data_IF_551906032382
#
_entry.id   IF_551906032382
#
_cell.length_a   1.000
_cell.length_b   1.000
_cell.length_c   1.000
_cell.angle_alpha   90.00
_cell.angle_beta   90.00
_cell.angle_gamma   90.00
#
_symmetry.space_group_name_H-M   'P 1'
#
loop_
_entity.id
_entity.type
_entity.pdbx_description
1 polymer ?
#
# COMPACT_ATOMS: atom_id res chain seq x y z
N UNK A 1 -9.92 10.50 6.06
CA UNK A 1 -8.13 9.89 5.45
C UNK A 1 -7.63 10.28 5.21
N UNK A 2 -6.16 10.35 5.86
CA UNK A 2 -5.01 11.14 5.38
C UNK A 2 -5.43 11.01 4.04
N UNK A 3 -4.92 12.93 3.65
CA UNK A 3 -4.71 13.42 2.07
C UNK A 3 -4.25 12.55 1.05
N UNK A 4 -2.87 11.83 1.47
CA UNK A 4 -2.24 10.89 0.61
C UNK A 4 -2.90 9.55 -0.08
N UNK A 5 -3.14 8.91 1.10
CA UNK A 5 -4.33 7.93 0.72
C UNK A 5 -5.55 8.66 -0.43
N UNK A 6 -6.32 9.60 -0.05
CA UNK A 6 -7.09 10.04 -0.99
C UNK A 6 -6.64 10.21 -2.16
N UNK A 7 -6.06 10.92 -2.90
CA UNK A 7 -5.11 11.26 -3.98
C UNK A 7 -4.86 9.90 -4.44
N UNK A 8 -4.14 9.03 -4.09
CA UNK A 8 -3.70 7.74 -4.47
C UNK A 8 -4.85 6.91 -4.84
N UNK A 9 -5.83 7.13 -3.96
CA UNK A 9 -7.35 6.20 -4.49
C UNK A 9 -7.51 6.75 -5.40
N UNK A 10 -8.00 7.72 -5.96
CA UNK A 10 -8.56 8.65 -7.09
C UNK A 10 -8.01 8.05 -8.51
N UNK A 11 -6.54 7.77 -7.93
CA UNK A 11 -5.73 6.51 -9.39
C UNK A 11 -5.92 5.39 -9.28
N UNK A 12 -6.45 4.75 -8.19
CA UNK A 12 -6.42 3.22 -7.99
C UNK A 12 -8.11 2.75 -8.26
N UNK A 13 -9.14 3.27 -7.71
CA UNK A 13 -10.52 3.24 -7.64
C UNK A 13 -10.93 2.27 -9.86
N UNK A 14 -11.71 2.31 -9.44
CA UNK A 14 -12.57 1.89 -10.81
C UNK A 14 -11.53 0.76 -11.91
N UNK A 15 -11.04 0.24 -11.38
CA UNK A 15 -10.47 -0.76 -11.88
C UNK A 15 -9.32 -0.10 -13.32
N UNK A 16 -8.59 0.96 -12.90
CA UNK A 16 -7.86 2.11 -14.08
C UNK A 16 -6.52 1.44 -14.39
N UNK A 17 -5.83 0.24 -13.37
CA UNK A 17 -4.51 -0.26 -13.40
C UNK A 17 -4.79 -1.53 -13.99
N UNK A 18 -5.06 -1.33 -15.45
CA UNK A 18 -4.73 -2.91 -16.02
C UNK A 18 -5.87 -3.76 -15.59
N UNK A 19 -7.10 -3.26 -15.54
CA UNK A 19 -8.42 -3.82 -14.99
C UNK A 19 -8.45 -4.51 -13.82
N UNK A 20 -7.29 -3.68 -12.90
CA UNK A 20 -7.19 -4.66 -11.42
C UNK A 20 -7.92 -4.14 -10.46
N UNK A 21 -8.82 -4.96 -9.71
CA UNK A 21 -9.58 -4.04 -8.55
C UNK A 21 -9.15 -3.93 -7.20
N UNK A 22 -8.36 -2.55 -6.70
CA UNK A 22 -7.84 -2.64 -5.73
C UNK A 22 -9.21 -2.04 -4.49
N UNK A 23 -8.71 -2.21 -3.46
CA UNK A 23 -9.82 -2.30 -2.05
C UNK A 23 -9.14 -0.89 -0.80
N UNK A 24 -9.69 -0.54 -0.25
CA UNK A 24 -9.33 0.12 0.72
C UNK A 24 -9.45 -0.69 2.12
N UNK A 25 -8.47 -0.13 2.97
CA UNK A 25 -8.70 -0.64 4.43
C UNK A 25 -8.97 -1.69 4.42
N UNK A 26 -8.18 -2.71 3.94
CA UNK A 26 -8.13 -4.16 3.77
C UNK A 26 -7.95 -5.29 4.77
N UNK A 27 -8.71 -5.93 5.27
CA UNK A 27 -8.38 -6.27 6.51
C UNK A 27 -7.42 -7.98 6.43
N UNK A 28 -6.43 -8.05 7.19
CA UNK A 28 -5.56 -9.23 7.14
C UNK A 28 -5.67 -9.61 8.33
N UNK A 29 -6.02 -10.51 9.39
CA UNK A 29 -6.32 -10.94 9.89
C UNK A 29 -6.32 -9.51 11.08
N UNK A 30 -5.10 -9.61 12.37
CA UNK A 30 -5.69 -8.03 13.33
C UNK A 30 -5.00 -6.97 12.54
N UNK A 31 -4.66 -7.18 11.31
CA UNK A 31 -3.89 -5.86 10.40
C UNK A 31 -4.82 -5.57 9.43
N UNK A 32 -4.78 -4.14 8.87
CA UNK A 32 -5.53 -3.57 8.00
C UNK A 32 -4.50 -2.75 6.63
N UNK A 33 -4.03 -3.23 5.63
CA UNK A 33 -3.52 -2.70 5.27
C UNK A 33 -4.40 -1.41 4.09
N UNK A 34 -3.41 -0.42 3.82
CA UNK A 34 -4.18 1.02 3.07
C UNK A 34 -4.71 0.72 1.69
N UNK A 35 -4.27 0.09 0.97
CA UNK A 35 -4.44 -0.94 -0.33
C UNK A 35 -4.48 -2.27 -0.91
N UNK A 36 -5.39 -2.96 -1.18
CA UNK A 36 -5.14 -4.19 -1.72
C UNK A 36 -5.45 -4.76 -2.96
N UNK A 37 -4.97 -5.41 -4.03
CA UNK A 37 -5.38 -5.82 -4.95
C UNK A 37 -4.95 -7.42 -4.89
N UNK A 38 -6.21 -8.23 -4.53
CA UNK A 38 -6.57 -9.84 -4.25
C UNK A 38 -6.06 -10.50 -5.63
N UNK A 39 -6.14 -9.87 -6.60
CA UNK A 39 -6.00 -10.72 -8.04
C UNK A 39 -3.84 -10.76 -7.93
N UNK A 40 -3.56 -9.87 -7.49
CA UNK A 40 -1.67 -9.84 -7.68
C UNK A 40 -1.64 -10.09 -6.55
N UNK A 41 -2.09 -10.45 -5.24
CA UNK A 41 -1.86 -10.59 -3.93
C UNK A 41 -0.48 -8.89 -3.86
N UNK A 42 -1.10 -8.15 -4.19
CA UNK A 42 -0.37 -6.81 -4.33
C UNK A 42 -1.42 -6.15 -2.47
N UNK A 43 -0.20 -5.62 -1.89
CA UNK A 43 -0.31 -4.48 -0.40
C UNK A 43 0.51 -3.51 -1.47
N UNK A 44 -0.33 -2.35 -1.00
CA UNK A 44 0.35 -0.69 -1.01
C UNK A 44 0.26 0.11 0.23
N UNK A 45 0.80 0.56 0.74
CA UNK A 45 0.88 0.94 1.69
C UNK A 45 1.68 2.71 2.14
N UNK A 46 0.88 3.33 2.25
CA UNK A 46 1.59 5.09 2.97
C UNK A 46 1.77 4.88 3.80
N UNK A 47 3.75 5.46 4.19
CA UNK A 47 3.91 5.85 4.94
C UNK A 47 4.61 7.59 5.63
N UNK A 48 3.55 7.72 6.91
CA UNK A 48 3.69 9.28 7.25
C UNK A 48 4.74 9.22 7.35
N UNK A 49 5.11 10.47 7.92
CA UNK A 49 6.90 11.22 8.85
C UNK A 49 6.23 9.58 9.99
N UNK A 50 6.97 8.92 10.18
CA UNK A 50 6.87 7.85 10.99
C UNK A 50 8.29 8.01 12.25
N UNK A 51 7.90 8.10 13.97
CA UNK A 51 8.53 8.27 14.74
C UNK A 51 9.43 6.61 15.21
N UNK A 52 10.80 6.79 14.35
CA UNK A 52 11.25 5.21 14.47
C UNK A 52 11.91 5.32 15.83
N UNK A 53 10.82 4.94 16.75
CA UNK A 53 11.19 3.85 17.76
C UNK A 53 11.58 2.41 17.57
N UNK A 54 12.47 2.04 18.71
CA UNK A 54 12.72 0.33 18.70
C UNK A 54 11.85 -0.46 18.02
N UNK A 55 10.67 0.00 19.04
CA UNK A 55 9.46 -0.60 19.12
C UNK A 55 8.34 -0.59 18.24
N UNK A 56 8.38 0.61 17.95
CA UNK A 56 7.60 0.98 16.25
C UNK A 56 7.90 -0.38 15.33
N UNK A 57 9.19 0.04 15.26
CA UNK A 57 9.91 -0.40 13.96
C UNK A 57 10.09 -1.97 14.02
N UNK A 58 9.29 -3.08 15.66
CA UNK A 58 9.60 -4.06 15.04
C UNK A 58 8.20 -4.63 15.06
N UNK A 59 7.27 -3.41 15.69
CA UNK A 59 5.39 -3.97 15.73
C UNK A 59 5.34 -4.11 13.89
N UNK A 60 6.32 -3.22 13.40
CA UNK A 60 6.11 -3.04 12.08
C UNK A 60 7.00 -4.15 10.94
N UNK A 61 7.96 -5.06 11.61
CA UNK A 61 8.52 -6.19 11.08
C UNK A 61 7.81 -6.99 11.26
N UNK A 62 7.01 -7.59 12.39
CA UNK A 62 6.08 -8.42 12.63
C UNK A 62 5.08 -8.46 11.99
N UNK A 63 4.05 -7.21 11.84
CA UNK A 63 2.87 -6.89 11.32
C UNK A 63 3.55 -7.51 9.68
N UNK A 64 4.05 -6.78 8.74
CA UNK A 64 4.63 -7.04 7.26
C UNK A 64 4.48 -8.84 7.56
N UNK A 65 5.72 -9.55 8.26
CA UNK A 65 5.73 -10.70 8.31
C UNK A 65 4.51 -11.55 8.07
N UNK A 66 3.76 -11.05 9.31
CA UNK A 66 2.62 -11.75 9.10
C UNK A 66 1.62 -11.58 8.00
N UNK A 67 1.66 -10.55 7.18
CA UNK A 67 0.52 -10.55 5.86
C UNK A 67 1.71 -11.12 5.20
N UNK A 68 3.18 -11.32 4.53
CA UNK A 68 3.35 -11.53 3.74
C UNK A 68 3.39 -13.37 3.66
N UNK A 69 3.55 -13.80 4.99
CA UNK A 69 2.96 -15.48 5.23
C UNK A 69 1.83 -16.24 4.50
N UNK A 70 0.97 -14.76 3.62
CA UNK A 70 -0.18 -15.29 2.92
C UNK A 70 0.12 -15.29 1.65
N UNK A 71 1.54 -14.77 0.85
CA UNK A 71 2.00 -14.51 -0.12
C UNK A 71 1.65 -13.20 -0.96
N UNK A 72 1.41 -12.41 0.23
CA UNK A 72 1.48 -10.68 0.15
C UNK A 72 2.14 -10.19 -0.20
N UNK A 73 2.58 -9.39 -1.50
CA UNK A 73 3.57 -7.98 -1.91
C UNK A 73 3.11 -7.03 -0.95
N UNK A 74 4.38 -6.28 -0.97
CA UNK A 74 3.93 -5.07 -0.31
C UNK A 74 5.04 -4.02 -1.22
N UNK A 75 3.98 -3.31 -2.12
CA UNK A 75 4.87 -1.58 -1.97
C UNK A 75 4.68 -0.72 -1.11
N UNK A 76 5.56 -0.04 -0.71
CA UNK A 76 5.58 1.23 0.46
C UNK A 76 6.38 2.39 -0.33
N UNK A 77 5.40 3.24 -0.33
CA UNK A 77 5.88 4.47 -0.69
C UNK A 77 5.54 5.86 0.62
N UNK A 78 6.20 6.72 0.63
CA UNK A 78 5.54 7.74 1.73
C UNK A 78 4.79 9.06 0.83
N UNK A 79 3.65 9.51 1.78
CA UNK A 79 2.93 10.53 1.45
C UNK A 79 3.61 11.76 0.49
N UNK A 80 5.07 11.55 1.24
CA UNK A 80 5.54 12.79 0.28
C UNK A 80 5.74 12.58 -1.29
N UNK A 81 6.09 10.77 -1.58
CA UNK A 81 5.71 10.47 -3.14
C UNK A 81 4.73 10.66 -3.63
N UNK A 82 3.56 10.59 -2.88
CA UNK A 82 2.13 10.81 -3.44
C UNK A 82 1.88 12.04 -4.16
N UNK A 83 2.50 12.90 -2.84
CA UNK A 83 2.12 14.36 -3.40
C UNK A 83 3.20 15.42 -4.13
N UNK A 84 4.50 14.63 -4.23
CA UNK A 84 5.53 14.92 -5.51
C UNK A 84 5.93 14.18 -6.51
N UNK A 85 5.32 13.06 -6.49
CA UNK A 85 5.87 11.82 -7.75
C UNK A 85 4.67 11.40 -7.79
N UNK A 86 3.43 11.26 -7.80
CA UNK A 86 2.45 10.10 -7.93
C UNK A 86 3.04 9.24 -9.60
N UNK A 87 2.88 9.92 -10.43
CA UNK A 87 3.11 9.24 -11.12
C UNK A 87 4.61 8.15 -11.51
N UNK A 88 5.42 8.31 -10.74
CA UNK A 88 6.22 7.61 -10.26
C UNK A 88 5.65 6.18 -9.42
N UNK A 89 4.84 6.97 -8.55
CA UNK A 89 4.44 5.73 -7.49
C UNK A 89 3.45 4.76 -8.54
N UNK A 90 2.60 5.39 -9.68
CA UNK A 90 1.50 4.35 -10.27
C UNK A 90 2.70 3.80 -11.17
N UNK A 91 3.97 4.17 -11.91
CA UNK A 91 4.72 3.51 -12.59
C UNK A 91 5.14 2.17 -11.81
N UNK A 92 5.54 2.42 -10.81
CA UNK A 92 5.73 1.15 -9.82
C UNK A 92 4.75 0.11 -9.77
N UNK A 93 3.62 0.61 -8.96
CA UNK A 93 2.42 0.04 -9.13
C UNK A 93 1.95 -1.02 -10.23
N UNK A 94 2.24 -0.01 -11.46
CA UNK A 94 1.94 -0.85 -12.44
C UNK A 94 2.86 -1.90 -13.11
N UNK A 95 3.67 -1.85 -12.66
CA UNK A 95 5.20 -2.45 -12.72
C UNK A 95 4.76 -4.17 -12.07
N UNK A 96 4.67 -3.86 -10.87
CA UNK A 96 3.72 -4.70 -9.83
C UNK A 96 3.33 -5.86 -10.79
N UNK A 97 1.66 -5.59 -11.59
CA UNK A 97 1.06 -5.84 -11.79
C UNK A 97 0.78 -6.46 -12.87
N UNK A 98 1.90 -5.95 -13.92
CA UNK A 98 2.26 -6.51 -14.88
C UNK A 98 2.58 -8.31 -15.37
#
# INVERSE_FOLDING_TARGET
MPKAEVILWQYLKGKKINGCKFRRQFGVGPYVVDFYCAEFKLAVELDGDSHFSEDAQKHDIERQEYIEQFGIKFLRFTNKDVYTNVNGVMQTIYEAIV
#
